data_IF_114180762024
#
_entry.id   IF_114180762024
#
_cell.length_a   1.000
_cell.length_b   1.000
_cell.length_c   1.000
_cell.angle_alpha   90.00
_cell.angle_beta   90.00
_cell.angle_gamma   90.00
#
_symmetry.space_group_name_H-M   'P 1'
#
loop_
_entity.id
_entity.type
_entity.pdbx_description
1 polymer ?
#
# COMPACT_ATOMS: atom_id res chain seq x y z
N UNK A 1 -14.45 32.80 -17.17
CA UNK A 1 -13.51 32.54 -15.85
C UNK A 1 -12.98 33.91 -15.61
N UNK A 2 -13.37 34.58 -15.03
CA UNK A 2 -12.57 35.33 -14.65
C UNK A 2 -11.23 35.00 -13.58
N UNK A 3 -10.29 35.91 -12.82
CA UNK A 3 -9.30 35.00 -12.23
C UNK A 3 -9.44 35.02 -10.84
N UNK A 4 -10.11 35.78 -10.14
CA UNK A 4 -11.18 36.19 -8.93
C UNK A 4 -11.74 34.77 -9.24
N UNK A 5 -12.51 34.37 -10.45
CA UNK A 5 -13.40 33.00 -9.85
C UNK A 5 -12.44 31.82 -10.06
N UNK A 6 -11.36 31.73 -10.40
CA UNK A 6 -9.94 30.71 -10.40
C UNK A 6 -9.70 30.26 -8.83
N UNK A 7 -9.03 31.76 -8.65
CA UNK A 7 -8.90 32.05 -6.86
C UNK A 7 -9.51 31.32 -6.10
N UNK A 8 -10.96 31.70 -6.28
CA UNK A 8 -11.96 31.50 -5.46
C UNK A 8 -12.47 30.02 -5.65
N UNK A 9 -12.33 29.54 -6.74
CA UNK A 9 -12.04 27.79 -6.73
C UNK A 9 -11.06 26.94 -6.08
N UNK A 10 -10.04 27.53 -6.33
CA UNK A 10 -8.79 26.89 -5.82
C UNK A 10 -9.05 27.01 -4.11
N UNK A 11 -9.15 28.30 -3.75
CA UNK A 11 -9.46 28.47 -1.76
C UNK A 11 -9.93 27.43 -1.21
N UNK A 12 -11.68 27.26 -2.07
CA UNK A 12 -12.61 26.11 -1.91
C UNK A 12 -12.15 25.04 -1.66
N UNK A 13 -11.15 24.37 -2.53
CA UNK A 13 -10.55 23.32 -2.47
C UNK A 13 -9.35 23.35 -1.90
N UNK A 14 -8.55 23.96 -1.46
CA UNK A 14 -7.21 24.22 -0.66
C UNK A 14 -7.92 24.66 0.76
N UNK A 15 -8.40 25.29 1.32
CA UNK A 15 -9.30 25.83 2.66
C UNK A 15 -9.12 24.25 3.78
N UNK A 16 -9.94 23.19 3.18
CA UNK A 16 -10.12 21.72 4.07
C UNK A 16 -8.00 21.13 3.92
N UNK A 17 -7.85 21.28 3.00
CA UNK A 17 -6.40 21.28 3.02
C UNK A 17 -5.17 22.15 3.70
N UNK A 18 -5.84 22.97 4.09
CA UNK A 18 -4.66 24.26 4.67
C UNK A 18 -3.40 24.14 5.77
N UNK A 19 -3.06 22.91 5.81
CA UNK A 19 -2.41 22.76 6.82
C UNK A 19 -1.60 21.81 5.92
N UNK A 20 -1.63 21.18 5.22
CA UNK A 20 -1.24 20.49 4.40
C UNK A 20 -0.39 20.82 3.00
N UNK A 21 -1.05 22.27 2.66
CA UNK A 21 0.03 23.32 1.60
C UNK A 21 1.25 23.59 2.33
N UNK A 22 2.07 24.19 1.27
CA UNK A 22 3.32 24.23 1.45
C UNK A 22 3.18 26.24 2.34
N UNK A 23 3.73 26.66 2.57
CA UNK A 23 3.92 28.11 3.19
C UNK A 23 3.46 29.09 2.44
N UNK A 24 4.16 28.99 1.17
CA UNK A 24 3.63 30.37 0.14
C UNK A 24 2.44 30.24 -0.10
N UNK A 25 1.63 29.11 -0.71
CA UNK A 25 0.56 29.00 -0.97
C UNK A 25 -0.41 29.04 0.02
N UNK A 26 -0.25 28.92 1.74
CA UNK A 26 -0.83 29.06 2.65
C UNK A 26 -0.69 30.74 2.75
N UNK A 27 -0.03 31.44 3.00
CA UNK A 27 0.11 32.26 2.61
C UNK A 27 -0.88 33.62 1.57
N UNK A 28 -0.61 33.10 0.44
CA UNK A 28 -1.89 33.29 -0.96
C UNK A 28 -3.09 32.91 -0.82
N UNK A 29 -3.32 32.04 -0.13
CA UNK A 29 -4.56 31.38 0.36
C UNK A 29 -4.83 32.29 1.89
N UNK A 30 -3.96 32.91 2.60
CA UNK A 30 -4.69 33.41 3.67
C UNK A 30 -4.81 34.96 3.10
N UNK A 31 -3.90 35.72 2.10
CA UNK A 31 -3.95 36.85 1.93
C UNK A 31 -5.53 36.93 0.79
N UNK A 32 -5.89 35.75 0.34
CA UNK A 32 -7.25 36.03 -0.63
C UNK A 32 -8.50 35.56 0.71
N UNK A 33 -8.41 34.59 1.72
CA UNK A 33 -9.22 34.81 2.76
C UNK A 33 -9.83 35.98 3.50
N UNK A 34 -8.41 36.64 3.57
CA UNK A 34 -8.71 38.31 4.27
C UNK A 34 -9.48 39.02 3.26
N UNK A 35 -9.06 39.22 2.36
CA UNK A 35 -9.86 39.54 1.24
C UNK A 35 -11.33 39.70 0.84
N UNK A 36 -11.27 37.86 0.77
CA UNK A 36 -13.06 37.65 0.02
C UNK A 36 -13.92 37.32 1.28
N UNK A 37 -14.95 37.18 1.24
CA UNK A 37 -15.93 37.23 2.11
C UNK A 37 -16.61 35.61 1.95
N UNK A 38 -16.76 35.52 0.96
CA UNK A 38 -16.60 33.77 0.70
C UNK A 38 -15.93 32.86 0.95
N UNK A 39 -14.72 33.11 0.87
CA UNK A 39 -13.56 32.29 1.34
C UNK A 39 -13.47 32.49 2.84
N UNK A 40 -13.36 33.82 3.60
CA UNK A 40 -13.82 34.00 4.86
C UNK A 40 -14.61 32.83 5.37
N UNK A 41 -16.21 32.71 5.09
CA UNK A 41 -17.37 31.93 5.66
C UNK A 41 -16.84 30.56 5.44
N UNK A 42 -16.30 29.88 4.32
CA UNK A 42 -16.24 28.68 3.91
C UNK A 42 -14.89 28.32 5.52
N UNK A 43 -13.89 29.31 5.43
CA UNK A 43 -12.64 29.01 6.49
C UNK A 43 -13.20 29.15 7.45
N UNK A 44 -14.06 29.35 8.33
CA UNK A 44 -15.09 30.31 9.23
C UNK A 44 -15.86 28.35 9.78
N UNK A 45 -16.21 27.74 8.95
CA UNK A 45 -17.28 27.26 8.98
C UNK A 45 -16.43 25.67 9.67
N UNK A 46 -15.39 25.64 8.56
CA UNK A 46 -14.27 24.23 9.53
C UNK A 46 -13.61 24.58 10.66
N UNK A 47 -13.10 25.96 10.55
CA UNK A 47 -12.82 26.08 12.00
C UNK A 47 -13.49 25.85 13.37
N UNK A 48 -15.08 26.13 13.08
CA UNK A 48 -16.10 26.12 13.74
C UNK A 48 -16.18 24.35 14.23
N UNK A 49 -16.37 23.56 13.20
CA UNK A 49 -16.45 22.33 12.76
C UNK A 49 -15.04 21.33 13.85
N UNK A 50 -14.08 22.21 13.65
CA UNK A 50 -12.98 21.78 14.34
C UNK A 50 -12.41 21.92 15.75
N UNK A 51 -13.28 23.30 16.36
CA UNK A 51 -13.25 23.44 17.49
C UNK A 51 -14.48 22.77 18.10
N UNK A 52 -15.56 22.30 17.34
CA UNK A 52 -16.15 21.37 18.43
C UNK A 52 -15.81 19.91 18.70
N UNK A 53 -14.36 19.62 18.22
CA UNK A 53 -14.21 18.30 18.05
C UNK A 53 -12.97 18.78 19.44
N UNK A 54 -12.54 19.58 20.21
CA UNK A 54 -11.03 19.61 20.71
C UNK A 54 -11.36 19.85 22.20
N UNK A 55 -10.55 18.96 22.91
CA UNK A 55 -9.67 19.85 24.18
C UNK A 55 -9.09 18.15 25.05
N UNK A 56 -7.56 18.36 25.11
CA UNK A 56 -6.52 19.79 25.03
C UNK A 56 -5.35 19.50 24.60
N UNK A 57 -4.96 20.89 23.74
CA UNK A 57 -3.56 20.77 23.33
C UNK A 57 -2.52 19.85 24.21
N UNK A 58 -1.58 19.16 23.31
CA UNK A 58 -0.47 19.22 23.43
C UNK A 58 0.68 19.90 22.12
N UNK A 59 0.87 21.02 21.87
CA UNK A 59 2.12 21.74 21.51
C UNK A 59 2.83 20.88 21.12
N UNK A 60 2.75 19.65 20.45
CA UNK A 60 4.17 18.98 19.68
C UNK A 60 3.71 19.98 17.87
N UNK A 61 4.73 19.88 17.44
CA UNK A 61 5.48 20.69 15.85
C UNK A 61 5.24 19.17 15.68
N UNK A 62 4.06 18.73 15.46
CA UNK A 62 4.25 17.42 14.35
C UNK A 62 3.54 18.35 12.83
N UNK A 63 4.96 17.89 12.67
CA UNK A 63 5.13 18.06 10.82
C UNK A 63 4.19 16.75 10.71
N UNK A 64 3.27 16.76 10.18
CA UNK A 64 2.62 15.81 9.63
C UNK A 64 3.23 15.27 8.11
N UNK A 65 4.00 14.57 7.98
CA UNK A 65 4.41 14.80 6.47
C UNK A 65 3.54 14.11 5.39
N UNK A 66 3.21 14.68 4.63
CA UNK A 66 2.53 14.25 3.35
C UNK A 66 3.20 12.78 2.59
N UNK A 67 4.52 12.94 3.16
CA UNK A 67 5.57 11.47 2.88
C UNK A 67 4.79 10.36 3.84
N UNK A 68 4.38 10.50 4.91
CA UNK A 68 3.71 9.39 6.26
C UNK A 68 2.79 8.71 5.26
N UNK A 69 1.92 8.84 4.73
CA UNK A 69 0.55 8.31 3.96
C UNK A 69 0.97 7.86 2.35
N UNK A 70 2.10 8.38 1.94
CA UNK A 70 2.86 7.69 0.68
C UNK A 70 4.17 6.33 1.19
N UNK A 71 4.64 7.07 2.34
CA UNK A 71 5.58 5.55 2.63
C UNK A 71 4.27 4.80 3.47
N UNK A 72 3.40 4.46 3.99
CA UNK A 72 2.12 3.40 4.46
C UNK A 72 1.59 3.08 3.38
N UNK A 73 1.33 3.97 2.06
CA UNK A 73 0.36 3.55 0.90
C UNK A 73 1.69 2.24 0.20
N UNK A 74 3.07 2.67 -0.06
CA UNK A 74 4.15 1.79 -0.55
C UNK A 74 4.52 0.67 0.55
N UNK A 75 4.37 1.01 1.52
CA UNK A 75 4.20 -0.30 2.78
C UNK A 75 2.95 -1.23 2.96
N UNK A 76 1.97 -0.81 2.67
CA UNK A 76 0.71 -1.46 2.39
C UNK A 76 0.63 -2.49 1.33
N UNK A 77 1.19 -1.79 0.27
CA UNK A 77 1.54 -2.42 -1.56
C UNK A 77 2.30 -3.48 -1.05
N UNK A 78 3.43 -3.54 -0.66
CA UNK A 78 4.62 -4.16 -0.45
C UNK A 78 3.76 -5.90 0.61
N UNK A 79 3.34 -5.13 1.76
CA UNK A 79 2.50 -6.42 2.41
C UNK A 79 1.22 -7.14 1.65
N UNK A 80 0.61 -6.23 0.99
CA UNK A 80 -0.15 -6.74 0.02
C UNK A 80 0.12 -7.69 -0.74
N UNK A 81 1.19 -7.54 -1.84
CA UNK A 81 1.81 -8.58 -2.56
C UNK A 81 2.67 -9.69 -1.74
N UNK A 82 2.85 -9.30 -0.71
CA UNK A 82 3.68 -10.74 0.54
C UNK A 82 2.67 -11.40 0.47
N UNK A 83 1.27 -10.64 1.04
CA UNK A 83 0.30 -11.38 1.72
C UNK A 83 -0.73 -12.36 0.28
N UNK A 84 -0.31 -11.97 -0.87
CA UNK A 84 -0.97 -12.81 -1.94
C UNK A 84 -0.28 -14.32 -2.11
N UNK A 85 1.50 -13.88 -2.21
CA UNK A 85 2.40 -14.91 -2.26
C UNK A 85 1.77 -16.23 -1.10
N UNK A 86 2.02 -15.11 0.22
CA UNK A 86 1.72 -16.73 1.40
C UNK A 86 0.11 -17.17 1.24
N UNK A 87 -0.47 -16.73 0.51
CA UNK A 87 -2.28 -17.06 0.21
C UNK A 87 -2.05 -18.06 -0.35
N UNK A 88 -1.44 -17.83 -1.73
CA UNK A 88 -1.27 -18.92 -2.89
C UNK A 88 -0.44 -20.29 -2.11
N UNK A 89 0.35 -20.14 -1.49
CA UNK A 89 1.65 -21.04 -1.00
C UNK A 89 0.86 -21.99 -0.16
N UNK A 90 0.10 -21.34 0.81
CA UNK A 90 -0.69 -21.49 1.89
C UNK A 90 -2.14 -22.67 1.05
N UNK A 91 -2.81 -21.94 0.14
CA UNK A 91 -3.50 -22.86 -0.32
C UNK A 91 -3.11 -24.28 -1.51
N UNK A 92 -1.57 -23.79 -1.80
CA UNK A 92 -1.15 -25.26 -2.57
C UNK A 92 -0.98 -25.90 -1.15
N UNK A 93 -0.20 -25.64 -0.08
CA UNK A 93 0.26 -26.73 0.40
C UNK A 93 -1.09 -27.61 1.00
N UNK A 94 -2.11 -26.71 1.50
CA UNK A 94 -3.09 -27.03 2.43
C UNK A 94 -3.88 -28.10 1.10
N UNK A 95 -4.04 -27.85 -0.09
CA UNK A 95 -4.97 -28.45 -1.26
C UNK A 95 -4.00 -29.80 -1.25
N UNK A 96 -2.88 -29.98 -1.16
CA UNK A 96 -2.25 -30.97 -1.63
C UNK A 96 -2.15 -32.04 -0.37
N UNK A 97 -2.37 -31.57 1.08
CA UNK A 97 -2.11 -32.51 1.95
C UNK A 97 -3.33 -32.96 2.42
N UNK A 98 -4.78 -31.93 1.89
CA UNK A 98 -5.56 -32.61 1.93
C UNK A 98 -6.14 -34.26 1.03
N UNK A 99 -5.57 -34.02 -0.69
CA UNK A 99 -5.44 -34.98 -1.42
C UNK A 99 -4.56 -36.17 -1.00
N UNK A 100 -3.73 -35.93 -0.12
CA UNK A 100 -3.06 -37.14 0.58
C UNK A 100 -3.54 -37.68 1.83
N UNK A 101 -4.57 -38.68 2.13
CA UNK A 101 -4.70 -39.64 3.29
C UNK A 101 -3.76 -39.94 4.33
N UNK A 102 -4.30 -38.98 5.30
CA UNK A 102 -3.50 -38.18 6.09
C UNK A 102 -1.88 -39.18 6.91
N UNK A 103 -1.26 -38.59 6.55
CA UNK A 103 -0.08 -38.82 7.54
C UNK A 103 1.40 -39.32 6.93
N UNK A 104 1.36 -39.47 5.39
CA UNK A 104 2.48 -39.81 4.73
C UNK A 104 2.59 -38.81 3.44
N UNK A 105 3.49 -38.24 3.67
CA UNK A 105 4.13 -37.14 2.61
C UNK A 105 4.83 -37.97 1.51
N UNK A 106 4.01 -38.93 0.51
CA UNK A 106 4.27 -39.94 -0.22
C UNK A 106 4.92 -39.07 -1.42
N UNK A 107 5.50 -39.42 -2.18
CA UNK A 107 6.09 -38.88 -3.80
C UNK A 107 5.02 -38.18 -4.38
N UNK A 108 3.90 -38.69 -4.42
CA UNK A 108 2.48 -38.23 -5.14
C UNK A 108 2.18 -36.83 -4.62
N UNK A 109 2.23 -36.59 -3.26
CA UNK A 109 1.93 -35.68 -2.27
C UNK A 109 3.11 -34.77 -3.04
N UNK A 110 4.37 -34.65 -3.50
CA UNK A 110 5.12 -33.63 -3.46
C UNK A 110 5.16 -33.06 -4.83
N UNK A 111 4.82 -34.65 -5.70
CA UNK A 111 4.07 -34.23 -7.57
C UNK A 111 3.33 -33.16 -7.44
N UNK A 112 1.98 -33.38 -6.97
CA UNK A 112 0.76 -32.55 -6.66
C UNK A 112 1.03 -31.06 -6.61
N UNK A 113 2.03 -31.15 -5.16
CA UNK A 113 2.50 -29.40 -4.84
C UNK A 113 3.40 -29.06 -6.10
N UNK A 114 4.64 -29.77 -6.71
CA UNK A 114 5.05 -29.52 -7.90
C UNK A 114 4.60 -28.92 -9.06
N UNK A 115 3.17 -29.91 -9.78
CA UNK A 115 2.28 -29.32 -10.38
C UNK A 115 1.35 -28.03 -10.12
N UNK A 116 1.13 -28.01 -8.78
CA UNK A 116 0.82 -26.83 -7.98
C UNK A 116 1.41 -25.60 -8.36
N UNK A 117 2.99 -25.55 -8.15
CA UNK A 117 3.54 -24.59 -8.00
C UNK A 117 3.57 -24.25 -9.59
N UNK A 118 3.77 -24.88 -10.73
CA UNK A 118 4.31 -24.58 -12.01
C UNK A 118 2.59 -23.82 -12.59
N UNK A 119 1.48 -24.49 -11.89
CA UNK A 119 0.39 -24.44 -12.70
C UNK A 119 -0.30 -22.48 -12.32
N UNK A 120 0.10 -22.41 -11.04
CA UNK A 120 -0.90 -21.23 -10.51
C UNK A 120 0.24 -20.76 -9.64
N UNK A 121 1.31 -20.90 -8.78
CA UNK A 121 2.08 -20.48 -8.24
C UNK A 121 3.16 -19.59 -9.23
N UNK A 122 3.81 -20.04 -10.33
CA UNK A 122 4.61 -19.40 -11.22
C UNK A 122 3.94 -18.35 -12.40
N UNK A 123 2.66 -18.66 -12.88
CA UNK A 123 2.20 -17.48 -13.32
C UNK A 123 2.13 -16.15 -12.55
N UNK A 124 1.31 -16.79 -11.07
CA UNK A 124 1.29 -15.65 -10.16
C UNK A 124 1.90 -14.98 -9.82
N UNK A 125 3.70 -15.36 -9.86
CA UNK A 125 4.92 -14.63 -9.38
C UNK A 125 5.42 -13.81 -10.24
N UNK A 126 5.12 -14.42 -11.38
CA UNK A 126 5.45 -13.43 -12.96
C UNK A 126 4.61 -12.03 -12.91
N UNK A 127 3.43 -12.18 -12.92
CA UNK A 127 2.30 -11.20 -12.79
C UNK A 127 2.81 -10.19 -11.60
N UNK A 128 3.06 -11.05 -10.38
CA UNK A 128 3.52 -10.06 -9.15
C UNK A 128 4.78 -9.66 -9.06
N UNK A 129 5.80 -10.06 -9.82
CA UNK A 129 6.90 -9.24 -9.92
C UNK A 129 6.76 -8.60 -11.01
N UNK A 130 6.15 -8.47 -12.00
CA UNK A 130 5.92 -7.15 -13.15
C UNK A 130 5.28 -6.48 -12.30
N UNK A 131 4.37 -6.50 -11.69
CA UNK A 131 3.89 -5.10 -11.00
C UNK A 131 4.68 -4.60 -10.03
N UNK A 132 5.61 -5.66 -9.19
CA UNK A 132 6.54 -5.31 -8.41
C UNK A 132 7.49 -4.21 -9.17
N UNK A 133 7.93 -4.54 -10.55
CA UNK A 133 8.76 -3.49 -11.61
C UNK A 133 8.01 -2.34 -11.40
N UNK A 134 7.08 -1.98 -11.51
CA UNK A 134 6.30 -0.89 -11.45
C UNK A 134 6.14 0.17 -10.34
N UNK A 135 6.05 -0.81 -9.24
CA UNK A 135 5.13 -0.12 -8.71
C UNK A 135 6.58 0.05 -7.40
N UNK A 136 7.82 -0.32 -7.38
CA UNK A 136 9.00 -0.33 -6.56
C UNK A 136 10.57 -0.11 -6.77
N UNK A 137 10.87 -0.04 -6.24
CA UNK A 137 12.55 0.33 -6.51
C UNK A 137 13.09 -1.13 -6.62
N UNK A 138 14.14 -0.85 -8.26
CA UNK A 138 14.72 -1.76 -9.13
C UNK A 138 15.03 -2.87 -7.47
N UNK A 139 15.93 -2.58 -6.35
CA UNK A 139 16.41 -3.28 -5.64
C UNK A 139 15.22 -4.33 -5.44
N UNK A 140 14.10 -3.69 -4.44
CA UNK A 140 13.03 -4.42 -4.26
C UNK A 140 12.63 -5.88 -5.21
N UNK A 141 12.54 -5.46 -6.21
CA UNK A 141 12.02 -6.00 -7.11
C UNK A 141 12.65 -7.33 -7.58
N UNK A 142 14.05 -6.95 -7.81
CA UNK A 142 15.30 -8.42 -8.22
C UNK A 142 15.05 -8.65 -6.54
N UNK A 143 14.86 -8.47 -4.90
CA UNK A 143 14.72 -9.04 -3.98
C UNK A 143 13.93 -10.11 -4.08
N UNK A 144 12.53 -9.28 -4.63
CA UNK A 144 11.17 -10.23 -4.67
C UNK A 144 11.21 -11.07 -5.92
N UNK A 145 12.00 -11.33 -6.75
CA UNK A 145 12.40 -12.03 -8.06
C UNK A 145 13.40 -13.19 -7.17
N UNK A 146 14.34 -13.36 -6.93
CA UNK A 146 15.24 -13.92 -6.01
C UNK A 146 14.67 -14.59 -4.88
N UNK A 147 13.61 -14.01 -4.15
CA UNK A 147 12.37 -14.71 -3.56
C UNK A 147 11.59 -16.30 -4.47
N UNK A 148 11.06 -15.33 -5.30
CA UNK A 148 10.03 -16.00 -6.17
C UNK A 148 11.21 -17.38 -6.67
N UNK A 149 12.23 -17.12 -7.71
CA UNK A 149 12.89 -18.15 -7.67
C UNK A 149 13.23 -19.05 -6.67
N UNK A 150 13.66 -18.86 -5.27
CA UNK A 150 13.98 -19.61 -4.40
C UNK A 150 12.88 -20.35 -4.16
N UNK A 151 11.62 -19.85 -3.69
CA UNK A 151 10.61 -20.82 -3.40
C UNK A 151 10.35 -22.17 -4.45
N UNK A 152 10.50 -21.78 -6.07
CA UNK A 152 10.21 -22.27 -6.98
C UNK A 152 11.39 -23.43 -7.22
N UNK A 153 12.32 -23.07 -6.70
CA UNK A 153 13.52 -24.17 -6.91
C UNK A 153 13.64 -24.61 -5.42
N UNK A 154 13.47 -24.24 -4.28
CA UNK A 154 13.82 -24.87 -3.06
C UNK A 154 12.73 -25.96 -2.57
N UNK A 155 11.46 -25.18 -2.97
CA UNK A 155 10.05 -25.89 -2.64
C UNK A 155 10.40 -27.56 -2.16
N UNK A 156 10.38 -28.02 -3.81
CA UNK A 156 10.55 -29.43 -4.02
C UNK A 156 12.00 -30.07 -3.11
N UNK A 157 13.07 -29.15 -3.03
CA UNK A 157 14.15 -29.70 -2.75
C UNK A 157 14.02 -29.79 -1.04
N UNK A 158 13.69 -28.66 -0.33
CA UNK A 158 13.09 -28.49 0.87
C UNK A 158 12.25 -29.78 1.65
N UNK A 159 10.94 -29.99 0.55
CA UNK A 159 9.92 -31.30 1.12
C UNK A 159 10.87 -32.58 0.81
N UNK A 160 11.89 -32.94 0.17
CA UNK A 160 12.58 -34.15 -0.46
C UNK A 160 13.51 -34.32 0.88
N UNK A 161 14.26 -33.31 1.16
CA UNK A 161 15.33 -33.34 2.00
C UNK A 161 14.48 -33.56 3.69
N UNK A 162 13.23 -33.17 4.14
CA UNK A 162 12.63 -32.90 5.00
C UNK A 162 11.98 -34.51 5.36
N UNK A 163 12.14 -35.37 4.58
CA UNK A 163 10.84 -36.48 4.64
C UNK A 163 12.19 -37.73 4.11
N UNK A 164 12.61 -37.98 3.70
CA UNK A 164 14.46 -38.65 3.35
C UNK A 164 15.03 -39.08 4.78
#
# INVERSE_FOLDING_TARGET
MNDQEKIHHLCKELIPLMDDVDHFTKDILMDHIQECRTCQQSYAKINEFSENFSSPKVQEEVEIPPLKKLAQFNTGLKILLIGIRVVILFYLIFSSLKFSDGMSLSETTIQHLEAGIFLFYFPAAIFLTVFSFIFFNKKWSFFSLCLDILVITMTTVFLRWLFI
#
